data_IF_821979723412
#
_entry.id   IF_821979723412
#
_cell.length_a   1.000
_cell.length_b   1.000
_cell.length_c   1.000
_cell.angle_alpha   90.00
_cell.angle_beta   90.00
_cell.angle_gamma   90.00
#
_symmetry.space_group_name_H-M   'P 1'
#
loop_
_entity.id
_entity.type
_entity.pdbx_description
1 polymer ?
#
# COMPACT_ATOMS: atom_id res chain seq x y z
N UNK A 1 -4.48 0.14 9.37
CA UNK A 1 -4.58 1.35 9.11
C UNK A 1 -3.35 2.25 8.74
N UNK A 2 -1.83 1.40 9.71
CA UNK A 2 -0.73 2.09 9.27
C UNK A 2 -0.07 2.06 8.03
N UNK A 3 -0.45 0.43 7.23
CA UNK A 3 0.48 0.37 5.89
C UNK A 3 -0.66 1.13 4.83
N UNK A 4 -1.61 1.40 5.08
CA UNK A 4 -2.79 2.29 4.12
C UNK A 4 -1.95 3.47 3.91
N UNK A 5 -1.96 4.03 5.31
CA UNK A 5 -1.20 5.10 5.51
C UNK A 5 0.11 5.69 5.13
N UNK A 6 1.16 4.92 4.67
CA UNK A 6 2.42 4.91 4.89
C UNK A 6 2.57 4.69 3.32
N UNK A 7 1.65 3.71 2.72
CA UNK A 7 1.25 3.38 1.08
C UNK A 7 1.07 4.69 0.42
N UNK A 8 -0.21 5.00 1.18
CA UNK A 8 -0.45 6.81 0.62
C UNK A 8 0.69 7.96 0.22
N UNK A 9 1.61 7.80 1.37
CA UNK A 9 2.59 8.75 1.38
C UNK A 9 3.36 8.33 0.04
N UNK A 10 3.51 7.00 0.54
CA UNK A 10 4.81 6.52 -0.71
C UNK A 10 4.31 6.48 -2.02
N UNK A 11 2.93 6.38 -2.68
CA UNK A 11 2.57 5.90 -3.42
C UNK A 11 2.28 7.49 -3.95
N UNK A 12 2.66 8.97 -3.69
CA UNK A 12 2.39 10.24 -3.60
C UNK A 12 4.10 10.37 -4.68
N UNK A 13 4.99 10.23 -3.61
CA UNK A 13 6.31 9.91 -3.92
C UNK A 13 6.68 9.22 -5.65
N UNK A 14 6.18 7.78 -5.54
CA UNK A 14 5.93 7.38 -6.99
C UNK A 14 5.50 8.01 -7.81
N UNK A 15 4.37 8.37 -8.06
CA UNK A 15 4.13 9.34 -9.18
C UNK A 15 4.57 10.73 -9.52
N UNK A 16 5.69 10.60 -8.19
CA UNK A 16 6.14 12.30 -8.41
C UNK A 16 7.80 11.42 -9.22
N UNK A 17 8.25 10.43 -9.65
CA UNK A 17 9.52 9.77 -9.92
C UNK A 17 10.11 9.87 -9.17
N UNK A 18 9.72 9.85 -7.84
CA UNK A 18 11.30 9.73 -6.64
C UNK A 18 11.74 8.23 -6.56
N UNK A 19 12.76 8.05 -6.95
CA UNK A 19 13.43 6.59 -7.11
C UNK A 19 13.62 6.59 -5.51
N UNK A 20 13.60 4.90 -5.53
CA UNK A 20 13.88 4.08 -4.19
C UNK A 20 13.10 4.11 -2.74
N UNK A 21 13.06 5.58 -2.66
CA UNK A 21 12.57 6.20 -1.63
C UNK A 21 10.96 5.20 -1.13
N UNK A 22 9.91 5.53 -2.49
CA UNK A 22 8.69 4.90 -1.99
C UNK A 22 8.38 3.53 -1.79
N UNK A 23 9.63 2.43 -2.49
CA UNK A 23 9.32 0.85 -1.98
C UNK A 23 10.14 0.86 -0.44
N UNK A 24 10.96 1.39 0.03
CA UNK A 24 11.87 1.29 0.92
C UNK A 24 10.21 1.56 2.05
N UNK A 25 9.96 2.75 2.09
CA UNK A 25 8.89 3.21 2.85
C UNK A 25 7.08 2.17 3.04
N UNK A 26 7.17 1.21 1.62
CA UNK A 26 6.37 0.57 1.92
C UNK A 26 6.84 -0.83 2.32
N UNK A 27 8.07 -0.85 2.57
CA UNK A 27 8.67 -2.21 2.94
C UNK A 27 8.96 -2.02 4.28
N UNK A 28 8.98 -0.80 5.18
CA UNK A 28 9.32 -0.60 5.91
C UNK A 28 7.91 -0.71 6.69
N UNK A 29 6.88 -0.40 6.09
CA UNK A 29 4.78 -0.90 6.34
C UNK A 29 4.85 -2.22 6.13
N UNK A 30 5.74 -2.91 5.62
CA UNK A 30 5.56 -4.51 5.18
C UNK A 30 6.29 -5.13 6.49
N UNK A 31 7.42 -4.71 6.97
CA UNK A 31 8.30 -5.59 8.09
C UNK A 31 7.36 -5.35 9.40
N UNK A 32 6.89 -4.21 9.46
CA UNK A 32 5.78 -3.96 10.89
C UNK A 32 4.35 -4.69 10.76
N UNK A 33 3.67 -4.47 9.54
CA UNK A 33 2.23 -5.01 9.40
C UNK A 33 2.12 -6.71 9.19
N UNK A 34 2.70 -6.70 7.99
CA UNK A 34 2.72 -8.07 7.80
C UNK A 34 1.69 -7.99 6.39
N UNK A 35 1.60 -6.25 5.64
CA UNK A 35 0.47 -5.97 4.37
C UNK A 35 2.63 -5.75 3.28
N UNK A 36 2.32 -6.23 2.24
CA UNK A 36 3.29 -6.07 0.83
C UNK A 36 1.81 -5.24 0.10
N UNK A 37 2.56 -3.93 -0.08
CA UNK A 37 1.13 -3.06 -1.08
C UNK A 37 2.43 -2.43 -1.36
N UNK A 38 2.59 -2.44 -3.24
CA UNK A 38 3.50 -1.98 -3.81
C UNK A 38 2.98 -0.84 -3.98
N UNK A 39 4.49 0.92 -3.92
CA UNK A 39 4.15 1.96 -3.93
C UNK A 39 3.55 1.93 -5.28
N UNK A 40 3.44 1.32 -6.62
CA UNK A 40 3.06 1.83 -7.84
C UNK A 40 1.53 1.79 -7.50
N UNK A 41 1.04 0.60 -7.02
CA UNK A 41 -0.20 0.19 -6.87
C UNK A 41 -1.46 1.44 -6.97
N UNK A 42 -2.62 1.70 -7.48
CA UNK A 42 -3.37 2.38 -7.32
C UNK A 42 -4.62 1.79 -7.15
N UNK A 43 -5.14 2.74 -5.97
CA UNK A 43 -6.42 2.33 -4.16
C UNK A 43 -7.18 3.22 -4.41
N UNK A 44 -8.24 3.22 -4.68
CA UNK A 44 -9.52 4.40 -4.08
C UNK A 44 -9.44 4.67 -2.79
N UNK A 45 -10.64 5.65 -2.60
CA UNK A 45 -10.85 6.27 -1.32
C UNK A 45 -11.91 5.00 -0.76
N UNK A 46 -11.40 5.19 0.70
CA UNK A 46 -12.38 4.40 1.92
C UNK A 46 -12.08 2.86 1.57
N UNK A 47 -10.81 2.62 1.55
CA UNK A 47 -10.26 1.15 1.37
C UNK A 47 -9.47 1.12 2.89
N UNK A 48 -9.87 -0.06 3.11
CA UNK A 48 -9.77 -0.85 4.52
C UNK A 48 -9.16 -2.08 4.34
N UNK A 49 -8.04 -2.59 5.69
CA UNK A 49 -7.52 -3.85 5.77
C UNK A 49 -8.11 -4.30 6.82
N UNK A 50 -8.44 -5.33 7.45
CA UNK A 50 -8.46 -6.05 8.56
C UNK A 50 -7.73 -7.03 9.00
N UNK A 51 -7.22 -7.69 9.90
CA UNK A 51 -6.49 -7.90 10.63
C UNK A 51 -5.02 -8.26 9.46
N UNK A 52 -5.09 -8.51 8.12
CA UNK A 52 -3.81 -7.75 7.38
C UNK A 52 -2.67 -8.66 7.10
N UNK A 53 -2.09 -9.27 8.09
CA UNK A 53 -0.92 -10.54 7.91
C UNK A 53 -1.20 -11.24 6.77
N UNK A 54 -0.24 -11.21 6.00
CA UNK A 54 -0.18 -12.12 4.35
C UNK A 54 -0.45 -11.07 3.27
N UNK A 55 -1.19 -10.47 3.50
CA UNK A 55 -1.94 -9.24 2.48
C UNK A 55 -0.71 -9.04 1.43
N UNK A 56 -0.95 -9.62 0.38
CA UNK A 56 0.09 -9.00 -0.90
C UNK A 56 -0.73 -8.26 -2.25
N UNK A 57 -0.65 -7.28 -2.76
CA UNK A 57 -0.98 -5.68 -3.50
C UNK A 57 0.04 -6.01 -4.55
N UNK A 58 0.30 -5.92 -6.09
CA UNK A 58 1.42 -5.95 -6.68
C UNK A 58 1.22 -4.39 -7.11
N UNK A 59 2.54 -3.63 -8.56
CA UNK A 59 2.74 -2.88 -8.75
C UNK A 59 1.69 -1.73 -9.46
N UNK A 60 0.87 -2.98 -10.46
CA UNK A 60 -0.07 -2.49 -11.27
C UNK A 60 -1.10 -2.45 -10.95
N UNK A 61 -1.18 -3.28 -9.64
CA UNK A 61 -2.52 -3.09 -9.36
C UNK A 61 -3.98 -2.52 -9.16
N UNK A 62 -5.00 -2.07 -9.71
CA UNK A 62 -5.99 -1.05 -9.59
C UNK A 62 -7.16 -1.79 -8.34
N UNK A 63 -7.66 -0.79 -7.43
CA UNK A 63 -8.34 -1.40 -6.56
C UNK A 63 -9.43 0.23 -6.20
N UNK A 64 -10.64 -0.41 -6.88
CA UNK A 64 -11.65 1.11 -6.25
C UNK A 64 -11.71 1.30 -4.87
N UNK A 65 -12.89 1.98 -5.11
CA UNK A 65 -13.73 3.21 -4.05
C UNK A 65 -14.63 1.94 -2.94
N UNK A 66 -13.98 2.23 -1.78
CA UNK A 66 -15.22 1.17 -0.79
C UNK A 66 -15.05 -0.05 -0.73
N UNK A 67 -13.44 -0.53 -1.02
CA UNK A 67 -13.03 -2.41 -0.78
C UNK A 67 -12.24 -2.29 0.52
N UNK A 68 -12.71 -3.59 1.09
CA UNK A 68 -12.16 -4.36 2.33
C UNK A 68 -11.61 -5.48 1.95
N UNK A 69 -10.34 -5.50 2.13
CA UNK A 69 -9.53 -6.93 2.65
C UNK A 69 -9.50 -6.86 3.97
N UNK A 70 -9.15 -8.87 3.71
CA UNK A 70 -8.74 -9.48 5.02
C UNK A 70 -7.60 -10.43 4.92
N UNK A 71 -7.31 -11.09 5.62
CA UNK A 71 -5.83 -12.11 5.72
C UNK A 71 -6.70 -13.57 4.98
#
# INVERSE_FOLDING_TARGET
>A
FEAIAIYRFAHRFHQLDVPVIPRVLTEHAHARTGIDIHPGADIGERFCIDHGTGIVIGETTEIGHNVKLYQ
#
